data_IF_673612694548
#
_entry.id   IF_673612694548
#
_cell.length_a   1.000
_cell.length_b   1.000
_cell.length_c   1.000
_cell.angle_alpha   90.00
_cell.angle_beta   90.00
_cell.angle_gamma   90.00
#
_symmetry.space_group_name_H-M   'P 1'
#
loop_
_entity.id
_entity.type
_entity.pdbx_description
1 polymer ?
#
# COMPACT_ATOMS: atom_id res chain seq x y z
N UNK A 1 35.20 12.46 6.23
CA UNK A 1 34.05 11.62 5.54
C UNK A 1 34.82 10.15 5.80
N UNK A 2 33.66 9.51 5.76
CA UNK A 2 33.98 8.04 5.86
C UNK A 2 33.49 7.21 4.78
N UNK A 3 34.47 6.36 4.62
CA UNK A 3 34.70 4.93 3.17
C UNK A 3 33.44 4.04 3.54
N UNK A 4 32.86 3.97 3.32
CA UNK A 4 31.74 2.76 3.08
C UNK A 4 31.57 1.74 1.81
N UNK A 5 31.52 0.23 1.94
CA UNK A 5 31.18 -0.35 0.63
C UNK A 5 29.72 -0.65 0.58
N UNK A 6 29.34 -0.70 1.01
CA UNK A 6 27.82 -0.89 0.79
C UNK A 6 26.96 -0.02 1.81
N UNK A 7 26.39 0.71 1.83
CA UNK A 7 25.17 1.91 2.26
C UNK A 7 23.82 1.62 1.71
N UNK A 8 23.04 1.11 2.57
CA UNK A 8 21.51 1.05 2.59
C UNK A 8 20.89 2.03 3.39
N UNK A 9 20.62 2.92 2.60
CA UNK A 9 19.50 4.17 2.36
C UNK A 9 17.83 3.96 3.05
N UNK A 10 17.67 3.78 4.04
CA UNK A 10 16.14 3.73 4.84
C UNK A 10 16.17 2.02 5.80
N UNK A 11 15.95 1.75 6.55
CA UNK A 11 15.72 0.89 7.29
C UNK A 11 14.54 0.04 7.70
N UNK A 12 13.51 -0.12 6.59
CA UNK A 12 12.03 -0.70 6.39
C UNK A 12 13.02 -2.00 5.85
N UNK A 13 11.08 -2.66 5.36
CA UNK A 13 11.31 -3.94 5.68
C UNK A 13 12.38 -4.64 4.77
N UNK A 14 12.50 -3.44 3.25
CA UNK A 14 13.43 -3.93 2.22
C UNK A 14 14.53 -3.44 2.23
N UNK A 15 15.34 -2.45 3.16
CA UNK A 15 16.24 -2.71 3.39
C UNK A 15 17.18 -3.08 4.23
N UNK A 16 16.27 -3.61 5.29
CA UNK A 16 16.56 -4.46 6.14
C UNK A 16 16.73 -5.96 5.60
N UNK A 17 16.24 -6.00 4.44
CA UNK A 17 16.80 -7.60 4.00
C UNK A 17 17.38 -7.23 2.71
N UNK A 18 17.58 -6.60 2.49
CA UNK A 18 18.60 -5.86 1.47
C UNK A 18 20.09 -5.86 1.71
N UNK A 19 19.96 -5.35 3.46
CA UNK A 19 21.19 -5.05 4.20
C UNK A 19 22.23 -6.44 4.38
N UNK A 20 20.88 -7.27 4.79
CA UNK A 20 21.04 -8.83 5.40
C UNK A 20 21.49 -9.76 4.26
N UNK A 21 20.96 -9.55 2.87
CA UNK A 21 21.34 -10.40 2.14
C UNK A 21 23.09 -9.96 1.55
N UNK A 22 23.38 -8.59 1.63
CA UNK A 22 24.88 -8.12 0.66
C UNK A 22 25.87 -8.54 2.11
N UNK A 23 25.19 -8.40 3.47
CA UNK A 23 26.43 -9.13 4.51
C UNK A 23 26.29 -10.48 4.56
N UNK A 24 25.31 -11.05 4.04
CA UNK A 24 25.72 -12.70 4.17
C UNK A 24 26.47 -12.99 2.97
N UNK A 25 26.69 -11.96 1.85
CA UNK A 25 26.99 -12.18 0.57
C UNK A 25 28.76 -11.86 0.92
N UNK A 26 29.40 -11.59 2.22
CA UNK A 26 30.79 -10.94 2.90
C UNK A 26 30.31 -9.68 2.53
N UNK A 27 29.79 -9.14 2.02
CA UNK A 27 29.94 -7.10 2.43
C UNK A 27 29.92 -6.54 3.80
N UNK A 28 30.67 -5.06 3.80
CA UNK A 28 30.54 -4.51 4.88
C UNK A 28 29.28 -3.55 4.55
N UNK A 29 28.21 -3.71 5.15
CA UNK A 29 27.19 -2.94 5.05
C UNK A 29 26.90 -2.31 6.36
N UNK A 30 26.57 -1.00 5.77
CA UNK A 30 25.95 0.27 6.81
C UNK A 30 24.50 0.31 6.27
N UNK A 31 23.47 0.50 7.19
CA UNK A 31 22.19 0.65 7.23
C UNK A 31 21.87 2.42 7.88
N UNK A 32 21.52 3.27 6.73
CA UNK A 32 21.08 4.72 7.91
C UNK A 32 19.51 4.74 7.70
N UNK A 33 18.46 4.83 8.89
CA UNK A 33 17.22 5.31 9.07
C UNK A 33 17.61 6.26 9.81
N UNK A 34 16.18 7.34 8.73
CA UNK A 34 15.95 8.53 9.31
C UNK A 34 14.99 8.50 10.75
N UNK A 35 14.49 7.66 11.29
CA UNK A 35 13.77 6.93 12.85
C UNK A 35 14.56 6.86 13.87
N UNK A 36 14.32 6.59 14.86
CA UNK A 36 14.88 5.84 16.18
C UNK A 36 15.11 4.79 16.12
N UNK A 37 14.84 3.61 15.14
CA UNK A 37 14.64 2.26 14.68
C UNK A 37 13.99 1.92 13.44
N UNK A 38 14.74 0.98 13.13
CA UNK A 38 14.45 0.33 11.72
C UNK A 38 13.23 -0.09 11.83
N UNK A 39 12.66 -0.73 10.82
CA UNK A 39 11.26 -1.32 11.02
C UNK A 39 9.89 -1.16 11.08
N UNK A 40 10.24 0.36 11.74
CA UNK A 40 8.71 0.83 12.13
C UNK A 40 7.95 0.73 11.42
N UNK A 41 7.41 1.05 9.82
CA UNK A 41 6.49 0.59 9.17
C UNK A 41 5.75 -1.00 9.33
N UNK A 42 6.89 -2.05 9.75
CA UNK A 42 6.47 -3.34 9.95
C UNK A 42 5.04 -3.03 10.90
N UNK A 43 5.73 -2.39 12.17
CA UNK A 43 4.83 -2.91 12.88
C UNK A 43 3.18 -2.11 12.66
N UNK A 44 3.04 -1.56 11.71
CA UNK A 44 1.44 -0.91 11.42
C UNK A 44 1.06 -1.71 10.35
N UNK A 45 1.71 -2.67 9.41
CA UNK A 45 1.23 -3.45 8.42
C UNK A 45 -0.08 -4.52 8.92
N UNK A 46 -0.30 -5.05 8.29
CA UNK A 46 -1.71 -5.75 8.69
C UNK A 46 -2.30 -5.72 9.73
N UNK A 47 -2.74 -4.32 9.92
CA UNK A 47 -3.54 -4.12 11.51
C UNK A 47 -2.23 -4.65 12.60
N UNK A 48 -1.17 -4.82 12.53
CA UNK A 48 -0.37 -5.14 13.70
C UNK A 48 -0.18 -6.35 13.52
N UNK A 49 -0.56 -6.80 12.72
CA UNK A 49 -0.34 -8.98 12.15
C UNK A 49 0.66 -9.22 11.21
N UNK A 50 1.36 -8.17 10.45
CA UNK A 50 2.46 -8.35 9.28
C UNK A 50 1.85 -9.60 8.19
N UNK A 51 0.81 -8.82 7.96
CA UNK A 51 0.67 -9.59 6.09
C UNK A 51 2.35 -9.51 5.31
N UNK A 52 3.19 -10.64 5.19
CA UNK A 52 4.11 -10.30 4.29
C UNK A 52 4.38 -11.11 2.77
N UNK A 53 3.17 -11.80 3.10
CA UNK A 53 2.65 -12.64 1.17
C UNK A 53 1.63 -13.17 1.10
N UNK A 54 1.04 -13.24 0.01
CA UNK A 54 -0.47 -13.84 -0.32
C UNK A 54 -0.07 -14.94 -1.38
N UNK A 55 -0.93 -16.40 -1.16
CA UNK A 55 -0.36 -17.31 -2.38
C UNK A 55 -1.35 -16.89 -3.55
N UNK A 56 -2.66 -16.45 -3.41
CA UNK A 56 -2.33 -16.19 -4.99
C UNK A 56 -1.63 -14.98 -5.84
N UNK A 57 -0.65 -14.99 -6.91
CA UNK A 57 0.11 -14.40 -6.78
C UNK A 57 -0.16 -14.12 -8.96
N UNK A 58 -1.30 -14.25 -9.23
CA UNK A 58 -2.04 -13.77 -10.87
C UNK A 58 -1.47 -12.75 -11.00
N UNK A 59 -1.46 -12.66 -12.16
CA UNK A 59 -0.65 -11.05 -12.76
C UNK A 59 -1.61 -10.19 -12.89
N UNK A 60 -3.21 -10.64 -13.05
CA UNK A 60 -4.13 -9.94 -12.79
C UNK A 60 -4.50 -9.21 -11.59
N UNK A 61 -3.62 -9.59 -10.32
CA UNK A 61 -3.61 -8.78 -9.24
C UNK A 61 -2.71 -7.89 -8.84
N UNK A 62 -1.89 -7.85 -9.85
CA UNK A 62 -1.25 -6.45 -10.00
C UNK A 62 -1.08 -5.46 -10.77
N UNK A 63 -1.96 -4.35 -10.71
CA UNK A 63 -1.93 -3.61 -11.45
C UNK A 63 -0.35 -2.67 -12.34
N UNK A 64 -0.26 -3.13 -12.81
CA UNK A 64 1.52 -2.63 -13.42
C UNK A 64 1.21 -2.63 -14.99
N UNK A 65 1.68 -1.54 -15.01
CA UNK A 65 2.06 -1.16 -16.80
C UNK A 65 3.08 -2.03 -17.79
N UNK A 66 4.00 -3.18 -16.83
CA UNK A 66 4.36 -3.81 -17.46
C UNK A 66 4.09 -5.49 -16.27
N UNK A 67 3.50 -5.65 -17.12
CA UNK A 67 3.56 -7.46 -16.17
C UNK A 67 5.01 -8.24 -16.47
N UNK A 68 5.54 -8.22 -17.74
CA UNK A 68 6.70 -8.60 -17.83
C UNK A 68 8.00 -8.41 -16.84
N UNK A 69 8.14 -7.61 -16.08
CA UNK A 69 8.71 -7.28 -14.75
C UNK A 69 7.75 -7.74 -13.08
N UNK A 70 6.71 -7.59 -13.51
CA UNK A 70 6.10 -8.56 -12.22
C UNK A 70 6.42 -10.01 -12.52
N UNK A 71 6.11 -10.85 -13.74
CA UNK A 71 6.05 -12.24 -14.09
C UNK A 71 7.66 -12.69 -13.84
N UNK A 72 8.99 -11.70 -13.83
CA UNK A 72 9.90 -12.41 -13.90
C UNK A 72 10.68 -11.71 -12.10
N UNK A 73 10.12 -11.18 -11.60
CA UNK A 73 10.08 -11.25 -10.26
C UNK A 73 9.36 -12.39 -9.58
N UNK A 74 8.38 -12.42 -10.01
CA UNK A 74 7.45 -13.42 -9.21
C UNK A 74 8.25 -15.13 -9.68
N UNK A 75 8.20 -15.41 -10.88
CA UNK A 75 9.09 -16.49 -10.94
C UNK A 75 10.21 -16.45 -10.22
N UNK A 76 11.56 -15.68 -10.42
CA UNK A 76 12.69 -15.55 -9.37
C UNK A 76 12.55 -15.57 -7.80
N UNK A 77 11.35 -14.98 -7.13
CA UNK A 77 11.26 -14.94 -5.53
C UNK A 77 9.73 -14.72 -5.46
N UNK A 78 8.49 -16.20 -5.65
CA UNK A 78 7.13 -16.15 -5.46
C UNK A 78 6.74 -16.71 -4.09
N UNK A 79 5.67 -16.35 -3.50
CA UNK A 79 5.26 -16.08 -2.32
C UNK A 79 6.15 -17.38 -1.09
N UNK A 80 6.18 -18.52 -2.24
CA UNK A 80 6.74 -19.87 -1.34
C UNK A 80 8.29 -19.50 -0.77
N UNK A 81 9.00 -19.09 -1.69
CA UNK A 81 10.47 -18.12 -1.40
C UNK A 81 10.70 -17.51 -0.15
N UNK A 82 9.26 -16.60 -0.10
CA UNK A 82 9.21 -15.69 1.44
C UNK A 82 8.87 -16.29 2.37
N UNK A 83 8.14 -17.68 2.24
CA UNK A 83 7.54 -18.32 3.44
C UNK A 83 8.92 -18.99 3.93
N UNK A 84 9.44 -19.86 3.23
CA UNK A 84 10.70 -20.17 3.38
C UNK A 84 12.12 -19.60 3.70
N UNK A 85 12.20 -18.17 3.36
CA UNK A 85 13.21 -17.08 4.12
C UNK A 85 12.61 -16.63 5.69
N UNK A 86 11.75 -16.68 5.72
CA UNK A 86 10.92 -16.36 7.17
C UNK A 86 11.23 -17.83 8.39
N UNK A 87 10.61 -18.37 7.58
CA UNK A 87 11.04 -19.81 8.67
C UNK A 87 12.62 -20.36 8.77
N UNK A 88 13.34 -19.99 7.56
CA UNK A 88 14.58 -20.19 7.93
C UNK A 88 15.57 -18.95 9.25
N UNK A 89 14.51 -17.95 8.59
CA UNK A 89 15.40 -17.19 9.71
C UNK A 89 14.25 -16.98 11.45
N UNK A 90 13.75 -18.04 11.53
CA UNK A 90 13.25 -18.44 12.33
C UNK A 90 11.73 -18.00 12.76
N UNK A 91 11.12 -17.27 11.75
CA UNK A 91 9.36 -16.98 11.56
C UNK A 91 8.90 -18.17 11.30
N UNK A 92 7.86 -18.37 12.00
CA UNK A 92 7.28 -19.83 11.27
C UNK A 92 5.91 -18.92 10.64
N UNK A 93 5.34 -19.40 9.93
CA UNK A 93 3.96 -18.56 9.02
C UNK A 93 2.54 -19.49 9.19
N UNK A 94 1.73 -18.39 9.53
CA UNK A 94 0.06 -19.00 8.93
C UNK A 94 -0.36 -18.59 8.24
N UNK A 95 -1.43 -19.22 7.42
CA UNK A 95 -2.27 -19.11 6.13
C UNK A 95 -3.38 -18.48 6.65
N UNK A 96 -4.37 -17.25 6.32
CA UNK A 96 -5.39 -17.57 6.58
C UNK A 96 -6.19 -16.61 5.14
N UNK A 97 -6.74 -17.18 4.18
CA UNK A 97 -8.04 -16.85 2.98
C UNK A 97 -6.50 -16.30 1.66
N UNK A 98 -5.85 -17.10 2.27
CA UNK A 98 -4.33 -16.80 1.20
C UNK A 98 -3.69 -15.97 1.53
N UNK A 99 -3.78 -15.41 2.63
CA UNK A 99 -3.09 -14.27 3.40
C UNK A 99 -2.00 -15.21 4.24
N UNK A 100 -0.20 -14.70 4.23
CA UNK A 100 0.28 -14.79 5.50
C UNK A 100 0.59 -14.13 6.48
N UNK A 101 1.36 -14.90 7.51
CA UNK A 101 1.08 -13.65 8.76
C UNK A 101 2.02 -14.74 9.62
N UNK A 102 3.21 -14.15 10.45
CA UNK A 102 3.72 -14.86 11.55
C UNK A 102 2.92 -15.48 12.56
N UNK A 103 2.98 -17.10 12.42
CA UNK A 103 2.14 -17.42 13.80
C UNK A 103 1.80 -16.95 14.88
N UNK A 104 3.00 -15.96 14.93
CA UNK A 104 2.53 -15.31 16.56
C UNK A 104 1.18 -14.51 16.41
N UNK A 105 1.30 -14.06 15.19
CA UNK A 105 0.13 -13.05 14.82
C UNK A 105 0.65 -11.83 15.14
N UNK A 106 1.77 -11.22 15.61
CA UNK A 106 2.35 -9.74 16.10
C UNK A 106 3.61 -9.88 15.04
N UNK A 107 3.45 -8.13 14.06
CA UNK A 107 3.80 -7.57 13.40
C UNK A 107 6.00 -7.43 14.18
N UNK A 108 5.59 -7.39 15.10
CA UNK A 108 6.79 -7.40 16.18
C UNK A 108 7.86 -8.31 16.19
N UNK A 109 6.95 -9.64 16.00
CA UNK A 109 7.80 -10.91 15.79
C UNK A 109 8.77 -10.86 14.51
N UNK A 110 8.16 -10.14 13.70
CA UNK A 110 9.04 -10.23 12.00
C UNK A 110 9.71 -8.68 12.34
N UNK A 111 10.02 -7.52 12.78
CA UNK A 111 10.46 -7.00 12.91
C UNK A 111 11.79 -7.25 13.68
N UNK A 112 12.02 -7.88 14.67
CA UNK A 112 12.75 -8.75 15.91
C UNK A 112 13.69 -9.60 15.35
N UNK A 113 12.87 -10.36 14.58
CA UNK A 113 13.86 -11.58 13.34
C UNK A 113 14.45 -10.13 12.27
N UNK A 114 14.13 -9.59 11.70
CA UNK A 114 15.39 -8.72 10.66
C UNK A 114 16.04 -7.93 11.53
N UNK A 115 16.16 -7.60 12.95
CA UNK A 115 17.08 -6.72 13.78
C UNK A 115 18.15 -8.10 14.04
N UNK A 116 17.66 -8.90 14.47
CA UNK A 116 18.38 -10.32 15.04
C UNK A 116 19.26 -10.33 13.49
N UNK A 117 18.99 -10.87 12.45
CA UNK A 117 19.75 -11.27 11.29
C UNK A 117 20.54 -10.16 10.76
N UNK A 118 20.18 -8.55 11.14
CA UNK A 118 21.05 -7.69 10.89
C UNK A 118 22.53 -7.72 12.03
N UNK A 119 21.99 -8.01 13.26
CA UNK A 119 22.89 -8.26 14.04
C UNK A 119 24.14 -9.49 13.99
N UNK A 120 23.74 -10.44 13.97
CA UNK A 120 23.72 -11.66 13.53
C UNK A 120 24.99 -11.61 12.10
N UNK A 121 24.98 -10.88 11.25
CA UNK A 121 25.45 -10.76 9.79
C UNK A 121 26.29 -8.92 9.91
N UNK A 122 26.50 -8.59 11.80
CA UNK A 122 27.26 -7.22 11.46
C UNK A 122 26.96 -6.08 10.89
N UNK A 123 25.93 -6.05 10.77
CA UNK A 123 25.45 -5.27 9.78
C UNK A 123 25.53 -3.82 10.73
N UNK A 124 26.23 -2.76 10.52
CA UNK A 124 26.26 -1.55 11.27
C UNK A 124 25.24 -0.28 10.68
N UNK A 125 23.77 -0.46 11.57
CA UNK A 125 22.92 0.52 11.82
C UNK A 125 23.08 1.85 12.35
N UNK A 126 22.78 3.11 11.45
CA UNK A 126 23.07 4.15 12.22
C UNK A 126 21.36 4.61 12.49
N UNK A 127 20.73 5.20 13.48
CA UNK A 127 19.34 5.24 13.52
C UNK A 127 19.43 7.34 13.66
N UNK A 128 18.08 7.67 13.04
CA UNK A 128 17.95 9.17 13.71
C UNK A 128 19.13 9.67 12.29
N UNK A 129 19.18 9.18 11.50
CA UNK A 129 20.12 9.39 10.49
C UNK A 129 19.45 9.85 8.89
N UNK A 130 19.11 10.87 8.45
CA UNK A 130 18.52 11.53 7.52
C UNK A 130 19.08 11.21 5.84
N UNK A 131 19.01 10.57 4.97
CA UNK A 131 19.74 11.08 3.56
C UNK A 131 19.16 12.02 3.27
N UNK A 132 20.08 13.22 2.66
CA UNK A 132 19.29 14.22 2.09
C UNK A 132 20.19 14.44 0.75
N UNK A 133 21.12 14.17 0.35
CA UNK A 133 21.66 13.81 -1.42
C UNK A 133 22.67 12.79 -1.61
N UNK A 134 22.58 12.72 -2.76
CA UNK A 134 23.13 11.59 -3.62
C UNK A 134 24.08 12.01 -4.51
N UNK A 135 24.94 12.13 -4.71
CA UNK A 135 25.85 12.78 -5.73
C UNK A 135 27.40 11.65 -6.15
N UNK A 136 26.77 11.23 -7.68
CA UNK A 136 27.72 10.24 -8.42
C UNK A 136 28.95 10.95 -8.69
N UNK A 137 29.67 9.98 -8.50
CA UNK A 137 31.40 9.64 -8.56
C UNK A 137 31.36 8.99 -9.51
N UNK A 138 31.89 10.00 -10.65
CA UNK A 138 32.51 9.19 -12.20
C UNK A 138 34.36 9.05 -12.11
N UNK A 139 34.23 7.69 -12.75
CA UNK A 139 35.94 7.98 -12.93
C UNK A 139 36.29 8.82 -13.97
N UNK A 140 37.86 8.77 -14.12
CA UNK A 140 38.56 9.90 -14.88
C UNK A 140 37.81 10.29 -16.17
N UNK A 141 37.46 9.09 -17.01
CA UNK A 141 37.31 9.64 -18.47
C UNK A 141 35.32 10.14 -18.14
N UNK A 142 34.84 10.39 -17.18
CA UNK A 142 33.28 10.76 -16.87
C UNK A 142 32.43 9.95 -17.28
N UNK A 143 32.62 8.97 -18.15
CA UNK A 143 31.93 8.05 -18.24
C UNK A 143 31.16 6.65 -17.67
N UNK A 144 31.84 6.71 -16.28
CA UNK A 144 31.59 5.16 -15.27
C UNK A 144 31.52 5.51 -14.04
N UNK A 145 30.23 5.68 -13.50
CA UNK A 145 29.84 5.54 -12.22
C UNK A 145 30.98 4.37 -11.38
N UNK A 146 31.73 5.17 -10.51
CA UNK A 146 32.72 4.03 -9.79
C UNK A 146 32.32 4.07 -7.93
N UNK A 147 30.73 4.77 -7.57
CA UNK A 147 30.48 5.19 -6.55
C UNK A 147 29.75 6.00 -6.05
N UNK A 148 29.40 6.93 -5.13
CA UNK A 148 28.74 7.61 -4.74
C UNK A 148 29.31 8.75 -3.76
N UNK A 149 28.91 9.93 -3.64
CA UNK A 149 29.07 10.39 -2.27
C UNK A 149 27.41 10.69 -1.68
N UNK A 150 27.15 10.25 -0.52
CA UNK A 150 26.06 10.37 -0.13
C UNK A 150 26.42 11.09 0.81
N UNK A 151 25.34 12.43 1.08
CA UNK A 151 24.92 13.28 2.26
C UNK A 151 23.69 13.06 2.98
N UNK A 152 24.23 13.27 4.77
CA UNK A 152 22.63 12.97 5.62
C UNK A 152 22.65 14.02 6.31
N UNK A 153 22.46 14.40 7.25
CA UNK A 153 21.84 15.27 8.32
C UNK A 153 22.85 15.48 9.54
N UNK A 154 23.63 14.04 9.50
CA UNK A 154 25.13 13.63 10.48
C UNK A 154 26.31 13.96 10.02
N UNK A 155 26.62 13.23 9.14
CA UNK A 155 27.79 12.80 8.23
C UNK A 155 27.97 12.81 6.43
N UNK A 156 28.72 12.61 5.87
CA UNK A 156 29.49 12.51 4.66
C UNK A 156 30.16 11.18 4.38
N UNK A 157 29.36 10.14 3.38
CA UNK A 157 29.65 9.20 3.15
C UNK A 157 30.58 8.38 1.95
N UNK A 158 31.78 7.79 1.59
CA UNK A 158 32.37 7.86 0.22
C UNK A 158 31.35 6.39 -0.09
N UNK A 159 30.86 6.24 -0.81
CA UNK A 159 29.61 4.43 -1.05
C UNK A 159 30.44 4.15 -2.48
N UNK A 160 30.91 3.11 -2.27
CA UNK A 160 30.89 1.91 -3.27
C UNK A 160 29.97 1.06 -4.45
N UNK A 161 28.67 1.31 -3.13
CA UNK A 161 27.62 0.74 -3.69
C UNK A 161 26.60 1.40 -3.03
N UNK A 162 25.27 1.58 -3.07
CA UNK A 162 24.04 2.46 -2.57
C UNK A 162 23.26 1.52 -3.13
N UNK A 163 22.02 1.11 -2.11
CA UNK A 163 20.93 0.63 -2.48
C UNK A 163 19.89 1.66 -1.46
N UNK A 164 18.93 2.52 -2.03
CA UNK A 164 18.12 3.18 -2.11
C UNK A 164 16.80 2.51 -1.52
N UNK A 165 16.27 2.39 -0.42
CA UNK A 165 15.34 1.76 0.57
C UNK A 165 14.61 2.51 1.27
N UNK A 166 14.36 4.04 1.13
CA UNK A 166 13.37 5.27 1.93
C UNK A 166 12.24 4.82 1.37
N UNK A 167 11.65 3.78 0.78
CA UNK A 167 10.04 4.04 0.52
C UNK A 167 9.35 4.61 -0.13
N UNK A 168 8.40 4.43 0.22
CA UNK A 168 7.31 5.51 -1.38
C UNK A 168 7.24 6.65 -0.63
N UNK A 169 5.82 7.45 -0.80
CA UNK A 169 4.62 8.40 -0.23
C UNK A 169 3.87 7.86 0.78
N UNK A 170 3.27 6.83 0.80
CA UNK A 170 2.13 6.43 1.48
C UNK A 170 2.80 6.56 2.90
N UNK A 171 1.52 6.62 3.95
CA UNK A 171 1.88 7.15 5.08
C UNK A 171 3.03 7.78 5.58
N UNK A 172 2.96 8.79 5.37
CA UNK A 172 4.10 10.01 5.96
C UNK A 172 4.63 9.99 7.26
N UNK A 173 3.40 9.92 8.08
CA UNK A 173 3.84 9.29 9.67
C UNK A 173 5.11 8.81 10.07
N UNK A 174 4.72 7.08 9.30
CA UNK A 174 5.26 6.12 9.46
C UNK A 174 6.97 6.41 8.90
N UNK A 175 7.30 7.35 8.14
CA UNK A 175 8.70 8.22 7.69
C UNK A 175 9.18 8.09 6.29
N UNK A 176 7.31 7.53 5.25
CA UNK A 176 7.72 7.77 4.04
C UNK A 176 7.37 8.98 3.51
N UNK A 177 7.90 9.92 3.33
CA UNK A 177 7.56 11.32 2.09
C UNK A 177 7.90 11.37 1.11
N UNK A 178 8.33 10.03 0.34
CA UNK A 178 8.63 10.78 -0.89
C UNK A 178 9.96 10.90 -1.67
N UNK A 179 10.77 11.38 -0.34
CA UNK A 179 11.93 11.67 -0.45
C UNK A 179 12.65 11.03 -1.67
N UNK A 180 12.70 9.77 -2.17
CA UNK A 180 13.66 9.09 -2.85
C UNK A 180 13.26 9.33 -4.38
N UNK A 181 11.97 9.75 -4.63
CA UNK A 181 11.63 9.73 -5.55
C UNK A 181 12.52 11.26 -6.41
N UNK A 182 12.45 12.11 -5.60
CA UNK A 182 12.65 13.17 -6.29
C UNK A 182 14.65 13.62 -5.77
N UNK A 183 15.24 12.00 -5.34
CA UNK A 183 16.71 12.18 -5.18
C UNK A 183 16.89 10.79 -6.47
N UNK A 184 16.29 10.27 -7.18
CA UNK A 184 16.44 9.29 -8.24
C UNK A 184 16.11 10.61 -9.56
N UNK A 185 14.94 11.59 -9.25
CA UNK A 185 14.95 12.47 -10.89
C UNK A 185 16.24 12.77 -10.70
N UNK A 186 16.66 13.59 -9.73
CA UNK A 186 18.21 14.75 -9.94
C UNK A 186 19.32 13.85 -10.37
N UNK A 187 18.86 12.36 -10.42
CA UNK A 187 20.01 11.24 -11.18
C UNK A 187 19.70 10.81 -12.30
N UNK A 188 19.04 11.81 -13.04
CA UNK A 188 18.26 11.61 -13.78
C UNK A 188 17.29 10.15 -14.34
N UNK A 189 17.13 9.45 -13.58
CA UNK A 189 16.33 7.95 -13.32
C UNK A 189 14.33 9.11 -13.83
N UNK A 190 14.42 8.67 -14.49
CA UNK A 190 12.61 8.57 -14.87
C UNK A 190 11.89 7.43 -13.98
N UNK A 191 11.01 8.62 -13.15
CA UNK A 191 9.85 8.64 -12.10
C UNK A 191 8.55 8.23 -12.75
N UNK A 192 7.99 7.53 -12.88
CA UNK A 192 6.36 6.96 -12.80
C UNK A 192 5.60 7.56 -11.62
N UNK A 193 5.09 8.29 -11.60
CA UNK A 193 4.75 9.42 -10.87
C UNK A 193 3.15 8.06 -9.91
N UNK A 194 3.86 8.13 -8.44
CA UNK A 194 2.91 7.45 -7.45
C UNK A 194 1.43 7.94 -7.17
N UNK A 195 0.75 7.30 -7.35
CA UNK A 195 -0.94 7.47 -7.29
C UNK A 195 -1.36 6.90 -5.93
N UNK A 196 -2.81 7.53 -5.59
CA UNK A 196 -3.03 6.96 -4.24
C UNK A 196 -3.74 5.54 -4.70
N UNK A 197 -3.52 4.79 -4.09
CA UNK A 197 -4.12 3.51 -3.89
C UNK A 197 -4.43 2.75 -2.36
N UNK A 198 -5.80 2.11 -2.47
CA UNK A 198 -6.50 1.26 -0.99
C UNK A 198 -6.56 2.26 0.03
N UNK A 199 -7.28 3.31 -0.56
CA UNK A 199 -7.37 4.44 0.03
C UNK A 199 -9.08 4.50 -0.17
N UNK A 200 -9.82 5.45 0.66
CA UNK A 200 -11.01 6.30 0.80
C UNK A 200 -11.31 7.04 -0.37
N UNK A 201 -12.21 7.17 -1.40
CA UNK A 201 -12.75 8.05 -2.16
C UNK A 201 -13.66 8.95 -1.77
N UNK A 202 -13.23 9.88 -2.37
CA UNK A 202 -13.98 11.42 -1.71
C UNK A 202 -14.81 11.63 -3.33
N UNK A 203 -16.05 11.99 -3.13
CA UNK A 203 -16.93 12.07 -3.59
C UNK A 203 -17.37 13.36 -3.49
N UNK A 204 -17.72 14.27 -4.73
CA UNK A 204 -18.58 15.09 -5.14
C UNK A 204 -19.84 15.23 -4.94
N UNK A 205 -20.73 14.80 -3.89
CA UNK A 205 -22.01 14.57 -3.23
C UNK A 205 -22.32 14.92 -2.44
N UNK A 206 -23.43 15.91 -2.24
CA UNK A 206 -24.27 16.43 -1.09
C UNK A 206 -24.40 15.85 -0.18
N UNK A 207 -24.67 14.32 -0.36
CA UNK A 207 -25.34 13.26 0.10
C UNK A 207 -24.42 12.69 1.40
N UNK A 208 -22.92 12.81 0.93
CA UNK A 208 -21.56 12.38 2.03
C UNK A 208 -21.96 13.18 3.45
N UNK A 209 -22.09 13.99 3.85
CA UNK A 209 -23.01 14.45 5.25
C UNK A 209 -23.82 13.79 5.90
N UNK A 210 -24.96 13.14 5.13
CA UNK A 210 -26.16 12.58 5.57
C UNK A 210 -25.80 11.40 5.99
N UNK A 211 -25.18 10.69 5.00
CA UNK A 211 -24.68 9.37 5.19
C UNK A 211 -23.68 8.48 6.62
N UNK A 212 -23.21 9.74 6.65
CA UNK A 212 -21.56 9.15 7.27
C UNK A 212 -21.97 8.57 8.57
N UNK A 213 -21.10 7.77 8.61
CA UNK A 213 -20.86 6.63 9.39
C UNK A 213 -22.00 5.37 9.53
N UNK A 214 -22.32 4.92 8.31
CA UNK A 214 -23.59 3.83 7.70
C UNK A 214 -22.20 2.57 7.59
N UNK A 215 -22.89 1.91 7.69
CA UNK A 215 -21.90 0.97 6.94
C UNK A 215 -23.19 -0.32 6.59
N UNK A 216 -22.90 -0.78 5.01
CA UNK A 216 -23.54 -1.71 4.73
C UNK A 216 -23.66 -2.62 3.63
N UNK A 217 -23.49 -3.89 3.62
CA UNK A 217 -22.91 -4.75 2.84
C UNK A 217 -23.86 -4.32 1.41
N UNK A 218 -22.75 -3.96 0.46
CA UNK A 218 -23.12 -3.18 -1.21
C UNK A 218 -21.91 -3.72 -2.14
N UNK A 219 -22.38 -3.21 -3.51
CA UNK A 219 -21.57 -3.61 -4.37
C UNK A 219 -21.05 -1.86 -4.57
N UNK A 220 -19.73 -1.66 -5.32
CA UNK A 220 -19.54 -0.51 -5.71
C UNK A 220 -19.03 -0.93 -7.23
N UNK A 221 -19.06 -0.16 -8.49
CA UNK A 221 -18.88 -0.17 -9.91
C UNK A 221 -18.18 1.38 -10.24
N UNK A 222 -17.06 0.89 -10.69
CA UNK A 222 -16.59 2.40 -11.23
C UNK A 222 -16.59 2.44 -12.86
N UNK A 223 -17.24 3.77 -13.24
CA UNK A 223 -17.13 3.91 -14.71
C UNK A 223 -16.67 5.03 -15.22
N UNK A 224 -16.58 4.96 -16.35
CA UNK A 224 -15.52 5.70 -16.73
C UNK A 224 -15.81 5.80 -18.44
N UNK A 225 -17.03 7.45 -19.36
CA UNK A 225 -16.84 7.25 -20.47
C UNK A 225 -18.17 6.04 -21.11
N UNK A 226 -19.46 5.93 -20.28
CA UNK A 226 -19.80 4.91 -20.32
C UNK A 226 -19.86 3.71 -20.44
N UNK A 227 -18.90 3.48 -19.71
CA UNK A 227 -18.18 1.72 -19.58
C UNK A 227 -17.95 1.45 -18.28
N UNK A 228 -18.05 0.30 -17.47
CA UNK A 228 -17.93 -0.24 -16.80
C UNK A 228 -16.81 -0.88 -16.41
N UNK A 229 -15.42 -0.10 -15.68
CA UNK A 229 -14.21 -0.17 -15.65
C UNK A 229 -13.59 -1.23 -14.38
N UNK A 230 -14.60 -1.53 -13.25
CA UNK A 230 -13.87 -2.88 -12.40
C UNK A 230 -15.86 -2.70 -11.24
N UNK A 231 -15.90 -3.71 -10.59
CA UNK A 231 -16.94 -3.43 -9.43
C UNK A 231 -16.04 -4.67 -8.13
N UNK A 232 -17.15 -4.84 -7.13
CA UNK A 232 -16.08 -5.12 -5.95
C UNK A 232 -17.34 -4.85 -4.99
N UNK A 233 -17.54 -6.30 -4.42
CA UNK A 233 -18.90 -6.27 -3.25
C UNK A 233 -18.51 -6.82 -2.02
N UNK A 234 -18.73 -5.90 -0.88
CA UNK A 234 -18.58 -6.09 0.78
C UNK A 234 -18.87 -4.94 1.51
N UNK A 235 -18.26 -5.31 2.26
CA UNK A 235 -19.05 -3.93 3.85
C UNK A 235 -18.34 -2.59 3.04
N UNK A 236 -19.13 -1.90 2.73
CA UNK A 236 -19.15 -0.16 2.44
C UNK A 236 -19.40 0.59 3.51
N UNK A 237 -18.31 1.37 3.68
CA UNK A 237 -18.68 2.39 5.15
C UNK A 237 -18.95 3.81 4.68
N UNK A 238 -20.12 4.75 4.54
CA UNK A 238 -19.89 5.81 3.74
C UNK A 238 -19.60 6.79 5.21
N UNK A 239 -18.47 7.77 4.49
CA UNK A 239 -17.52 8.47 5.33
C UNK A 239 -18.20 10.36 4.60
N UNK A 240 -17.92 11.14 5.85
CA UNK A 240 -18.51 12.33 5.73
C UNK A 240 -18.09 13.35 3.99
N UNK A 241 -16.91 12.52 3.53
CA UNK A 241 -16.60 13.13 2.31
C UNK A 241 -17.03 11.77 0.77
N UNK A 242 -17.03 11.07 1.56
CA UNK A 242 -17.52 9.91 0.23
C UNK A 242 -17.79 8.57 0.78
N UNK A 243 -16.59 7.67 0.36
CA UNK A 243 -16.90 6.02 0.67
C UNK A 243 -15.60 5.52 1.34
N UNK A 244 -15.40 4.35 2.09
CA UNK A 244 -14.31 3.49 2.20
C UNK A 244 -14.95 1.87 2.17
N UNK A 245 -14.13 1.16 2.92
CA UNK A 245 -14.12 -0.22 2.84
C UNK A 245 -12.98 -1.26 2.00
N UNK A 246 -13.43 -2.65 1.94
CA UNK A 246 -12.60 -3.09 0.81
C UNK A 246 -12.53 -3.09 -0.16
N UNK A 247 -14.36 -3.42 -0.63
CA UNK A 247 -14.21 -3.22 -2.05
C UNK A 247 -13.98 -1.36 -2.57
N UNK A 248 -14.32 -0.52 -2.08
CA UNK A 248 -14.06 0.71 -2.06
C UNK A 248 -12.15 0.78 -2.49
N UNK A 249 -11.62 0.26 -1.64
CA UNK A 249 -9.62 0.38 -1.88
C UNK A 249 -9.48 -0.65 -3.24
N UNK A 250 -10.28 -1.79 -3.39
CA UNK A 250 -10.06 -2.52 -4.14
C UNK A 250 -9.90 -1.57 -5.52
N UNK A 251 -10.78 -0.81 -5.72
CA UNK A 251 -11.26 -0.24 -7.22
C UNK A 251 -10.46 1.58 -7.07
N UNK A 252 -10.29 1.64 -5.52
CA UNK A 252 -9.81 3.15 -5.84
C UNK A 252 -8.06 3.78 -6.36
N UNK A 253 -7.22 2.58 -6.85
CA UNK A 253 -5.95 2.61 -7.20
C UNK A 253 -6.52 3.02 -9.05
N UNK A 254 -7.34 2.35 -9.88
CA UNK A 254 -8.00 3.08 -10.77
C UNK A 254 -9.05 4.23 -10.89
N UNK A 255 -9.77 4.52 -10.08
CA UNK A 255 -10.17 6.10 -10.19
C UNK A 255 -8.91 7.03 -9.72
N UNK A 256 -7.79 6.87 -9.28
CA UNK A 256 -6.89 7.37 -9.01
C UNK A 256 -5.81 7.80 -10.44
N UNK A 257 -5.55 7.10 -11.35
CA UNK A 257 -5.18 6.94 -12.29
C UNK A 257 -6.02 7.12 -13.76
N UNK A 258 -7.62 7.39 -13.41
CA UNK A 258 -8.43 7.50 -14.28
C UNK A 258 -8.31 9.20 -14.01
N UNK A 259 -8.08 9.52 -13.11
CA UNK A 259 -8.23 11.32 -12.25
C UNK A 259 -6.88 11.90 -12.99
N UNK A 260 -5.69 11.06 -12.61
CA UNK A 260 -4.34 11.63 -13.39
C UNK A 260 -4.71 11.28 -14.75
N UNK A 261 -5.46 10.89 -15.60
CA UNK A 261 -5.88 10.99 -17.21
C UNK A 261 -6.33 12.16 -17.78
N UNK A 262 -7.21 12.78 -16.62
CA UNK A 262 -7.65 14.04 -16.53
C UNK A 262 -9.15 13.38 -16.94
N UNK A 263 -9.47 12.50 -16.77
CA UNK A 263 -10.68 11.99 -16.98
C UNK A 263 -12.19 11.93 -16.00
N UNK A 264 -13.28 11.61 -15.94
CA UNK A 264 -13.84 11.97 -15.04
C UNK A 264 -14.68 10.53 -14.63
N UNK A 265 -14.50 9.79 -13.57
CA UNK A 265 -14.86 8.81 -13.04
C UNK A 265 -16.21 8.74 -12.22
N UNK A 266 -17.03 7.81 -12.17
CA UNK A 266 -18.25 8.20 -11.53
C UNK A 266 -18.30 6.68 -10.87
N UNK A 267 -18.97 6.45 -9.80
CA UNK A 267 -19.33 5.07 -9.32
C UNK A 267 -20.62 5.00 -9.20
N UNK A 268 -21.31 4.09 -8.98
CA UNK A 268 -22.75 3.06 -9.07
C UNK A 268 -22.64 2.86 -7.50
N UNK A 269 -23.03 3.04 -6.81
CA UNK A 269 -23.44 1.95 -5.33
C UNK A 269 -25.05 1.25 -5.79
N UNK A 270 -25.03 0.08 -5.75
CA UNK A 270 -25.75 -0.77 -5.40
C UNK A 270 -25.55 -1.02 -3.53
N UNK A 271 -26.97 -0.90 -3.10
CA UNK A 271 -27.35 -1.01 -1.67
C UNK A 271 -27.70 -2.31 -1.12
N UNK A 272 -28.27 -2.50 -2.14
CA UNK A 272 -29.29 -4.11 -1.95
C UNK A 272 -28.76 -5.21 -3.31
N UNK A 273 -27.74 -5.26 -2.85
CA UNK A 273 -27.12 -6.25 -3.79
C UNK A 273 -27.10 -8.08 -3.96
N UNK A 274 -28.21 -8.24 -3.14
CA UNK A 274 -28.58 -9.51 -3.04
C UNK A 274 -30.15 -9.63 -3.76
N UNK A 275 -30.62 -8.42 -4.06
CA UNK A 275 -32.15 -8.15 -4.47
C UNK A 275 -32.08 -8.12 -6.16
N UNK A 276 -32.92 -8.57 -6.85
CA UNK A 276 -32.99 -7.97 -8.14
C UNK A 276 -33.79 -6.69 -8.26
N UNK A 277 -33.31 -6.00 -9.08
CA UNK A 277 -34.63 -4.74 -9.27
C UNK A 277 -35.45 -4.65 -9.10
N UNK A 278 -36.03 -6.32 -9.79
CA UNK A 278 -38.01 -6.14 -9.85
C UNK A 278 -38.29 -6.36 -8.98
N UNK A 279 -37.39 -7.23 -8.13
CA UNK A 279 -37.98 -7.58 -6.45
C UNK A 279 -37.62 -6.44 -5.68
N UNK A 280 -36.77 -5.72 -5.67
CA UNK A 280 -36.92 -3.89 -5.04
C UNK A 280 -37.89 -3.08 -5.66
N UNK A 281 -38.49 -3.12 -6.39
CA UNK A 281 -39.51 -2.37 -7.38
C UNK A 281 -40.67 -3.11 -6.70
N UNK A 282 -41.18 -4.31 -6.76
CA UNK A 282 -42.35 -5.13 -6.42
C UNK A 282 -42.34 -4.88 -4.58
N UNK A 283 -41.32 -4.58 -3.67
CA UNK A 283 -41.33 -4.44 -2.26
C UNK A 283 -41.87 -2.94 -2.15
N UNK A 284 -41.02 -1.69 -2.79
CA UNK A 284 -40.93 -0.30 -3.13
C UNK A 284 -42.43 -0.36 -2.88
N UNK A 285 -43.37 -0.56 -4.12
CA UNK A 285 -44.82 -0.76 -4.45
C UNK A 285 -45.56 -1.22 -3.34
N UNK A 286 -45.51 -2.19 -3.11
CA UNK A 286 -46.22 -2.85 -1.86
C UNK A 286 -46.30 -2.15 -1.07
N UNK A 287 -45.15 -1.44 -0.07
CA UNK A 287 -45.10 -1.01 1.17
C UNK A 287 -45.65 0.68 0.89
N UNK A 288 -45.71 1.39 -0.85
CA UNK A 288 -46.09 2.72 -0.46
C UNK A 288 -47.81 2.21 -0.95
N UNK A 289 -48.37 1.33 -1.25
CA UNK A 289 -49.43 0.82 -1.12
C UNK A 289 -50.07 0.43 -0.01
N UNK A 290 -49.14 -0.16 0.86
CA UNK A 290 -50.10 -0.58 2.44
C UNK A 290 -49.48 0.59 3.27
N UNK A 291 -48.79 1.63 3.26
CA UNK A 291 -48.52 2.11 4.32
C UNK A 291 -48.03 3.99 4.00
N UNK A 292 -48.07 4.09 2.56
CA UNK A 292 -47.28 5.59 2.01
C UNK A 292 -48.71 6.70 2.14
N UNK A 293 -49.97 6.24 2.25
CA UNK A 293 -51.05 7.44 2.93
C UNK A 293 -50.90 7.78 3.82
N UNK A 294 -50.06 9.30 3.55
CA UNK A 294 -50.24 10.44 4.83
C UNK A 294 -48.19 10.29 5.31
N UNK A 295 -47.65 9.07 4.44
CA UNK A 295 -46.73 9.00 5.05
C UNK A 295 -45.29 9.90 4.48
N UNK A 296 -43.92 10.14 5.10
CA UNK A 296 -42.85 10.11 4.66
C UNK A 296 -42.31 9.33 3.69
N UNK A 297 -41.28 9.46 2.41
CA UNK A 297 -40.41 8.54 1.78
C UNK A 297 -39.63 7.77 3.01
N UNK A 298 -39.33 8.48 3.67
CA UNK A 298 -38.41 7.91 4.84
C UNK A 298 -39.01 7.09 5.13
N UNK A 299 -39.86 7.23 6.15
CA UNK A 299 -41.00 5.87 6.20
C UNK A 299 -41.45 4.72 5.48
N UNK A 300 -41.69 5.06 4.23
CA UNK A 300 -41.86 3.91 3.49
C UNK A 300 -40.43 3.26 3.57
N UNK A 301 -39.28 3.32 3.36
CA UNK A 301 -37.99 2.89 3.62
C UNK A 301 -37.55 2.64 4.77
N UNK A 302 -38.20 2.72 5.49
CA UNK A 302 -37.60 2.08 7.29
C UNK A 302 -38.29 0.79 6.81
N UNK A 303 -36.94 -0.01 7.39
CA UNK A 303 -36.47 -1.34 8.10
C UNK A 303 -36.01 -2.01 6.56
N UNK A 304 -36.13 -1.04 5.45
CA UNK A 304 -35.17 -1.57 4.17
C UNK A 304 -33.88 -0.84 3.87
N UNK A 305 -33.45 0.67 4.40
CA UNK A 305 -32.32 1.09 4.82
C UNK A 305 -32.24 1.57 6.01
N UNK A 306 -30.66 1.85 6.67
CA UNK A 306 -30.18 2.19 7.49
C UNK A 306 -31.01 3.71 7.49
N UNK A 307 -31.57 4.29 8.59
CA UNK A 307 -32.13 5.50 8.78
C UNK A 307 -31.79 6.36 7.89
N UNK A 308 -29.72 6.70 8.07
CA UNK A 308 -29.24 8.28 7.33
C UNK A 308 -28.97 8.24 5.98
N UNK A 309 -29.22 6.49 5.48
CA UNK A 309 -29.23 6.43 3.93
C UNK A 309 -30.34 6.50 3.36
N UNK A 310 -31.58 6.67 3.94
CA UNK A 310 -33.15 6.66 3.41
C UNK A 310 -33.25 8.12 3.27
N UNK A 311 -32.12 9.01 4.28
CA UNK A 311 -32.75 10.49 4.29
C UNK A 311 -31.55 11.00 3.21
N UNK A 312 -30.58 10.29 2.56
CA UNK A 312 -29.68 10.49 2.23
C UNK A 312 -30.30 10.85 0.19
#
# INVERSE_FOLDING_TARGET
>A
MRSIPVLVAGGGASGMVAAIEAAKLGANVTVIEKKNKPGKKILATGNGRCNFTNRNQEISCYHSSDDTLVQMVLQRFDHQKVIDYFWESGVMSKERDGYYYPLSGQAASVRAMLEREMDRYKVDVHCDETLQRIIPRKDLSGQNIIGYEVQTDRDKYLVRKLILAVGGSAAPAQGTTGDGYRMLQELGVAIVPPLPALTSIELDDACCKLWSGVRIMGQVELWCEGSRLAEDTGEIQMVAKGISGIPVFQISGRVSRLLYQGKEPYLKLDVMPDHTKEQVMEELLRRVNTYGVGRSLGDVLDGMLPDKLAKA
#
